data_IF_701606827624
#
_entry.id   IF_701606827624
#
_cell.length_a   1.000
_cell.length_b   1.000
_cell.length_c   1.000
_cell.angle_alpha   90.00
_cell.angle_beta   90.00
_cell.angle_gamma   90.00
#
_symmetry.space_group_name_H-M   'P 1'
#
loop_
_entity.id
_entity.type
_entity.pdbx_description
1 polymer ?
#
# COMPACT_ATOMS: atom_id res chain seq x y z
N UNK A 1 37.81 -76.53 -17.37
CA UNK A 1 38.26 -77.61 -18.55
C UNK A 1 37.22 -76.94 -19.37
N UNK A 2 37.47 -75.94 -20.34
CA UNK A 2 38.85 -76.27 -21.60
C UNK A 2 38.77 -74.12 -22.35
N UNK A 3 40.62 -73.83 -21.92
CA UNK A 3 40.45 -72.70 -22.73
C UNK A 3 40.23 -73.01 -24.17
N UNK A 4 39.68 -72.01 -24.93
CA UNK A 4 40.55 -71.93 -26.13
C UNK A 4 40.12 -70.08 -26.41
N UNK A 5 41.27 -70.04 -26.45
CA UNK A 5 42.35 -68.46 -27.31
C UNK A 5 42.10 -68.17 -28.53
N UNK A 6 41.56 -67.54 -29.14
CA UNK A 6 42.09 -67.12 -30.18
C UNK A 6 42.10 -65.77 -30.97
N UNK A 7 43.28 -65.27 -31.29
CA UNK A 7 44.48 -64.08 -31.56
C UNK A 7 44.39 -62.87 -32.33
N UNK A 8 44.51 -62.01 -32.23
CA UNK A 8 44.78 -60.34 -32.76
C UNK A 8 44.62 -60.39 -34.64
N UNK A 9 43.97 -59.56 -35.40
CA UNK A 9 45.55 -58.38 -35.87
C UNK A 9 45.07 -57.39 -34.97
N UNK A 10 45.72 -56.12 -34.54
CA UNK A 10 46.54 -55.32 -35.04
C UNK A 10 45.98 -53.86 -35.69
N UNK A 11 45.64 -52.75 -34.66
CA UNK A 11 46.36 -51.48 -35.60
C UNK A 11 45.31 -51.14 -36.65
N UNK A 12 44.55 -49.24 -36.23
CA UNK A 12 44.33 -48.25 -36.89
C UNK A 12 44.63 -47.30 -35.81
N UNK A 13 46.22 -46.57 -35.85
CA UNK A 13 46.27 -45.29 -34.87
C UNK A 13 44.95 -44.37 -36.05
N UNK A 14 44.07 -43.74 -35.08
CA UNK A 14 43.22 -42.80 -35.36
C UNK A 14 44.35 -41.64 -34.88
N UNK A 15 45.16 -40.72 -35.10
CA UNK A 15 45.97 -39.86 -34.84
C UNK A 15 44.63 -38.33 -34.24
N UNK A 16 45.13 -38.20 -32.88
CA UNK A 16 44.87 -37.02 -32.65
C UNK A 16 45.13 -36.05 -33.23
N UNK A 17 44.40 -34.64 -33.83
CA UNK A 17 43.91 -33.80 -34.06
C UNK A 17 42.84 -32.99 -33.93
N UNK A 18 42.62 -32.15 -32.85
CA UNK A 18 43.11 -31.13 -32.75
C UNK A 18 42.44 -30.03 -33.50
N UNK A 19 40.70 -29.45 -32.93
CA UNK A 19 40.63 -28.55 -33.35
C UNK A 19 39.62 -28.52 -32.29
N UNK A 20 39.86 -27.47 -31.42
CA UNK A 20 39.08 -26.94 -30.46
C UNK A 20 38.92 -25.14 -30.99
N UNK A 21 37.60 -25.30 -31.64
CA UNK A 21 37.00 -24.06 -31.74
C UNK A 21 35.49 -23.83 -31.37
N UNK A 22 35.88 -23.39 -30.43
CA UNK A 22 35.01 -22.80 -28.76
C UNK A 22 33.72 -21.88 -29.76
N UNK A 23 33.01 -22.80 -29.99
CA UNK A 23 31.68 -21.96 -30.21
C UNK A 23 31.57 -20.83 -29.47
N UNK A 24 31.17 -19.40 -30.04
CA UNK A 24 31.59 -18.16 -29.05
C UNK A 24 30.38 -18.21 -28.85
N UNK A 25 29.66 -18.45 -27.65
CA UNK A 25 28.45 -18.53 -26.64
C UNK A 25 28.11 -16.75 -26.75
N UNK A 26 27.41 -16.29 -27.97
CA UNK A 26 27.07 -14.99 -28.59
C UNK A 26 25.60 -14.78 -27.82
N UNK A 27 24.56 -15.37 -26.71
CA UNK A 27 23.20 -15.58 -26.77
C UNK A 27 23.57 -14.68 -24.85
N UNK A 28 24.40 -14.52 -24.24
CA UNK A 28 23.95 -14.08 -22.73
C UNK A 28 23.90 -12.37 -22.76
N UNK A 29 24.05 -11.82 -23.57
CA UNK A 29 23.24 -10.25 -23.36
C UNK A 29 22.23 -9.69 -23.85
N UNK A 30 20.94 -10.86 -23.79
CA UNK A 30 20.09 -10.57 -23.48
C UNK A 30 19.86 -9.88 -22.23
N UNK A 31 20.50 -8.53 -22.55
CA UNK A 31 19.96 -7.42 -21.11
C UNK A 31 18.82 -7.78 -20.60
N UNK A 32 18.35 -8.47 -19.61
CA UNK A 32 17.27 -8.09 -18.95
C UNK A 32 17.14 -6.75 -18.76
N UNK A 33 16.03 -5.82 -19.31
CA UNK A 33 15.98 -5.04 -19.03
C UNK A 33 15.12 -4.76 -17.81
N UNK A 34 15.62 -4.87 -16.59
CA UNK A 34 15.27 -4.73 -14.84
C UNK A 34 13.79 -3.83 -15.40
N UNK A 35 12.23 -4.30 -15.19
CA UNK A 35 11.47 -3.39 -15.41
C UNK A 35 11.56 -2.05 -14.63
N UNK A 36 11.32 -1.07 -15.13
CA UNK A 36 12.18 0.32 -15.00
C UNK A 36 10.67 0.89 -13.86
N UNK A 37 10.09 0.22 -13.62
CA UNK A 37 8.83 0.68 -12.73
C UNK A 37 8.27 -0.28 -11.81
N UNK A 38 7.54 0.12 -10.61
CA UNK A 38 7.45 -1.13 -9.19
C UNK A 38 5.91 -1.77 -10.54
N UNK A 39 5.64 -2.79 -10.36
CA UNK A 39 4.33 -3.56 -10.58
C UNK A 39 2.62 -2.24 -9.92
N UNK A 40 2.05 -2.48 -10.47
CA UNK A 40 0.75 -2.40 -9.98
C UNK A 40 0.46 -2.74 -8.48
N UNK A 41 0.86 -3.68 -8.57
CA UNK A 41 0.54 -4.92 -7.10
C UNK A 41 1.77 -4.05 -5.91
N UNK A 42 2.57 -3.50 -6.52
CA UNK A 42 3.72 -3.28 -5.88
C UNK A 42 3.04 -1.81 -5.21
N UNK A 43 2.81 -1.16 -6.46
CA UNK A 43 2.30 0.20 -6.35
C UNK A 43 1.25 0.64 -5.19
N UNK A 44 -0.08 -0.54 -5.27
CA UNK A 44 -0.97 -0.73 -4.20
C UNK A 44 -0.95 -1.28 -3.43
N UNK A 45 0.57 -2.23 -2.80
CA UNK A 45 0.91 -2.51 -1.41
C UNK A 45 1.25 -1.21 -0.78
N UNK A 46 2.20 -0.35 -1.72
CA UNK A 46 2.81 0.55 -1.38
C UNK A 46 1.68 1.77 -0.74
N UNK A 47 0.64 2.05 -1.19
CA UNK A 47 -0.39 2.58 -1.25
C UNK A 47 -1.36 2.72 0.33
N UNK A 48 -1.24 1.36 0.39
CA UNK A 48 -2.00 0.84 1.45
C UNK A 48 -1.19 0.86 2.74
N UNK A 49 -0.14 0.67 2.38
CA UNK A 49 0.81 1.02 3.48
C UNK A 49 0.52 2.67 3.78
N UNK A 50 1.42 3.77 2.84
CA UNK A 50 1.02 4.81 2.94
C UNK A 50 -0.26 5.31 3.41
N UNK A 51 -1.49 5.00 3.16
CA UNK A 51 -2.53 5.74 3.63
C UNK A 51 -3.23 4.86 4.98
N UNK A 52 -2.73 3.93 5.04
CA UNK A 52 -3.38 2.93 6.46
C UNK A 52 -2.63 2.80 7.58
N UNK A 53 -1.25 2.06 7.36
CA UNK A 53 -0.71 1.30 8.47
C UNK A 53 -0.34 2.85 9.10
N UNK A 54 -0.34 2.60 10.33
CA UNK A 54 0.21 3.51 11.82
C UNK A 54 1.81 3.21 11.50
N UNK A 55 2.32 4.00 12.59
CA UNK A 55 3.95 4.38 12.95
C UNK A 55 3.97 3.19 14.05
N UNK A 56 2.66 2.47 14.31
CA UNK A 56 2.68 1.59 16.02
C UNK A 56 2.68 2.87 16.96
N UNK A 57 1.81 3.81 16.82
CA UNK A 57 2.57 4.71 17.83
C UNK A 57 1.07 5.25 18.47
N UNK A 58 0.02 4.13 18.36
CA UNK A 58 -1.10 4.38 18.73
C UNK A 58 -1.35 5.09 20.42
N UNK A 59 -0.37 4.12 21.09
CA UNK A 59 0.15 3.81 22.71
C UNK A 59 0.29 5.78 23.05
N UNK A 60 1.30 6.43 22.16
CA UNK A 60 1.34 8.07 22.50
C UNK A 60 -0.03 8.46 21.94
N UNK A 61 -0.49 8.48 21.37
CA UNK A 61 -1.72 9.45 20.99
C UNK A 61 -2.71 8.83 21.67
N UNK A 62 -3.06 7.57 21.97
CA UNK A 62 -4.21 7.30 22.76
C UNK A 62 -3.89 7.54 24.10
N UNK A 63 -2.80 6.76 24.84
CA UNK A 63 -2.89 6.32 26.21
C UNK A 63 -2.07 7.78 26.55
N UNK A 64 -1.02 7.73 26.25
CA UNK A 64 -0.44 9.44 26.72
C UNK A 64 -0.95 10.81 26.60
N UNK A 65 -1.35 11.19 25.40
CA UNK A 65 -2.09 12.36 24.70
C UNK A 65 -3.53 12.18 25.06
N UNK A 66 -4.18 10.75 25.35
CA UNK A 66 -5.27 10.97 25.23
C UNK A 66 -6.53 11.71 24.30
N UNK A 67 -5.91 11.75 23.31
CA UNK A 67 -5.97 12.49 22.13
C UNK A 67 -7.52 11.78 21.27
N UNK A 68 -8.00 10.14 21.48
CA UNK A 68 -9.60 9.70 21.56
C UNK A 68 -10.33 10.66 22.30
N UNK A 69 -10.38 11.12 23.33
CA UNK A 69 -11.06 12.15 24.29
C UNK A 69 -10.99 13.27 23.71
N UNK A 70 -10.34 13.22 22.98
CA UNK A 70 -10.42 15.30 22.46
C UNK A 70 -11.06 15.07 21.08
N UNK A 71 -10.87 14.00 19.89
CA UNK A 71 -11.27 13.92 19.27
C UNK A 71 -13.19 13.74 18.52
N UNK A 72 -12.96 13.03 19.35
CA UNK A 72 -14.69 12.27 19.30
C UNK A 72 -15.65 13.35 19.82
N UNK A 73 -15.29 14.50 20.30
CA UNK A 73 -15.99 15.62 20.57
C UNK A 73 -15.62 16.92 19.56
N UNK A 74 -14.86 16.93 18.83
CA UNK A 74 -14.49 17.86 17.72
C UNK A 74 -15.43 17.56 16.52
N UNK A 75 -15.99 18.83 15.76
CA UNK A 75 -17.20 18.62 14.47
C UNK A 75 -15.64 18.34 13.61
N UNK A 76 -16.66 17.66 12.27
CA UNK A 76 -16.32 17.93 10.95
C UNK A 76 -15.65 18.99 10.28
N UNK A 77 -16.17 20.08 10.89
CA UNK A 77 -16.01 21.04 10.24
C UNK A 77 -14.84 22.57 10.76
N UNK A 78 -14.70 21.67 11.93
CA UNK A 78 -13.68 22.74 12.66
C UNK A 78 -12.29 21.81 12.10
N UNK A 79 -12.20 20.56 11.79
CA UNK A 79 -11.04 20.06 11.88
C UNK A 79 -10.82 20.18 10.32
N UNK A 80 -11.51 20.27 9.08
CA UNK A 80 -11.65 20.22 7.72
C UNK A 80 -10.90 21.93 7.97
N UNK A 81 -11.41 22.88 9.27
CA UNK A 81 -11.19 24.22 8.81
C UNK A 81 -9.46 24.66 9.32
N UNK A 82 -9.01 23.67 10.24
CA UNK A 82 -7.66 23.38 10.44
C UNK A 82 -6.96 22.21 9.55
N UNK A 83 -7.31 22.16 8.49
CA UNK A 83 -6.75 21.28 6.95
C UNK A 83 -6.92 20.22 7.23
N UNK A 84 -7.28 19.58 7.86
CA UNK A 84 -7.67 18.38 8.29
C UNK A 84 -8.68 17.82 6.65
N UNK A 85 -8.00 16.25 6.33
CA UNK A 85 -8.78 16.32 4.81
C UNK A 85 -9.94 14.83 5.20
N UNK A 86 -10.83 14.58 4.07
CA UNK A 86 -11.81 13.86 3.90
C UNK A 86 -11.70 12.89 2.34
N UNK A 87 -11.38 11.78 2.69
CA UNK A 87 -11.55 11.50 1.61
C UNK A 87 -12.65 10.36 1.06
N UNK A 88 -13.04 10.74 -0.32
CA UNK A 88 -14.74 10.86 -0.62
C UNK A 88 -14.64 9.29 -1.24
N UNK A 89 -13.36 9.27 -1.67
CA UNK A 89 -13.70 7.69 -2.09
C UNK A 89 -13.82 6.31 -0.77
N UNK A 90 -13.80 6.90 0.18
CA UNK A 90 -13.64 5.57 0.85
C UNK A 90 -15.62 5.46 1.50
N UNK A 91 -15.94 6.54 1.05
CA UNK A 91 -17.57 6.71 1.90
C UNK A 91 -18.39 5.41 0.88
N UNK A 92 -19.32 5.34 1.99
CA UNK A 92 -20.57 4.83 1.23
C UNK A 92 -21.27 5.44 -0.07
N UNK A 93 -21.91 4.97 -0.88
CA UNK A 93 -22.14 5.87 -2.03
C UNK A 93 -23.54 6.84 -1.62
N UNK A 94 -24.34 6.36 -0.68
CA UNK A 94 -25.00 7.02 0.06
C UNK A 94 -25.30 8.25 1.01
N UNK A 95 -23.89 8.25 1.37
CA UNK A 95 -23.35 8.85 2.65
C UNK A 95 -22.19 10.32 1.50
N UNK A 96 -22.11 10.00 0.84
CA UNK A 96 -21.53 10.63 -0.28
C UNK A 96 -22.33 11.29 -1.24
N UNK A 97 -23.84 10.79 -1.23
CA UNK A 97 -24.80 11.48 -2.39
C UNK A 97 -25.52 12.70 -1.04
N UNK A 98 -25.41 12.49 0.28
CA UNK A 98 -25.86 12.56 1.45
C UNK A 98 -24.95 14.28 1.63
N UNK A 99 -23.58 14.20 1.37
CA UNK A 99 -22.43 15.17 1.70
C UNK A 99 -23.13 15.80 -0.02
N UNK A 100 -22.91 15.47 -1.29
CA UNK A 100 -23.04 16.58 -2.58
C UNK A 100 -24.30 17.59 -2.14
N UNK A 101 -25.75 16.24 -1.19
CA UNK A 101 -26.87 17.39 -1.16
C UNK A 101 -26.81 18.60 0.33
N UNK A 102 -25.95 18.18 0.62
CA UNK A 102 -25.52 19.29 2.05
C UNK A 102 -26.70 18.78 3.19
N UNK A 103 -26.67 17.39 2.98
CA UNK A 103 -28.01 16.59 4.12
C UNK A 103 -26.68 16.27 5.39
N UNK A 104 -25.81 16.24 4.68
CA UNK A 104 -24.74 15.50 6.25
C UNK A 104 -24.56 16.73 6.88
N UNK A 105 -24.59 16.39 8.23
CA UNK A 105 -24.27 17.55 9.01
C UNK A 105 -22.81 16.87 9.94
N UNK A 106 -22.19 18.13 9.27
CA UNK A 106 -20.49 17.98 9.42
C UNK A 106 -20.33 19.01 10.96
N UNK A 107 -21.28 19.49 11.25
CA UNK A 107 -21.08 20.22 12.91
C UNK A 107 -21.22 19.23 13.74
N UNK A 108 -21.40 17.93 13.82
CA UNK A 108 -21.87 17.18 14.85
C UNK A 108 -20.62 16.04 14.83
N UNK A 109 -19.86 16.18 16.15
CA UNK A 109 -18.96 15.71 16.39
C UNK A 109 -19.15 13.79 16.15
N UNK A 110 -20.64 13.14 16.49
CA UNK A 110 -20.90 12.22 16.08
C UNK A 110 -20.25 11.82 14.27
N UNK A 111 -20.59 12.56 13.27
CA UNK A 111 -20.17 12.76 11.81
C UNK A 111 -18.63 12.45 11.86
N UNK A 112 -17.64 13.16 13.03
CA UNK A 112 -16.40 12.87 13.00
C UNK A 112 -15.81 11.16 13.48
N UNK A 113 -16.65 10.98 14.03
CA UNK A 113 -16.80 9.54 14.40
C UNK A 113 -16.99 8.52 13.41
N UNK A 114 -17.77 8.73 12.86
CA UNK A 114 -18.58 7.85 11.50
C UNK A 114 -17.09 8.05 10.22
N UNK A 115 -16.74 9.30 10.13
CA UNK A 115 -15.74 9.31 8.87
C UNK A 115 -14.31 8.55 9.43
N UNK A 116 -14.30 8.65 10.53
CA UNK A 116 -12.71 7.60 11.17
C UNK A 116 -13.14 6.40 11.23
N UNK A 117 -14.55 5.77 11.26
CA UNK A 117 -14.87 4.39 11.32
C UNK A 117 -15.18 3.90 10.09
N UNK A 118 -15.10 5.10 9.35
CA UNK A 118 -14.84 4.33 7.63
C UNK A 118 -13.71 4.46 7.14
N UNK A 119 -12.48 5.36 8.20
CA UNK A 119 -11.13 5.32 7.31
C UNK A 119 -11.59 6.23 6.60
N UNK A 120 -11.81 7.56 6.56
CA UNK A 120 -11.93 8.86 5.50
C UNK A 120 -11.37 9.93 6.10
N UNK A 121 -10.62 9.76 7.27
CA UNK A 121 -10.22 10.90 7.79
C UNK A 121 -8.44 10.62 7.24
N UNK A 122 -8.25 11.24 6.26
CA UNK A 122 -6.92 11.44 5.97
C UNK A 122 -5.75 11.58 6.48
N UNK A 123 -5.04 10.19 7.13
CA UNK A 123 -3.90 10.50 7.89
C UNK A 123 -3.99 9.86 8.97
N UNK A 124 -5.01 9.91 9.53
CA UNK A 124 -5.75 9.35 10.80
C UNK A 124 -6.34 7.94 10.88
N UNK A 125 -6.21 6.94 11.48
CA UNK A 125 -6.30 5.65 11.59
C UNK A 125 -6.93 5.69 13.10
N UNK A 126 -8.44 5.23 13.19
CA UNK A 126 -9.38 4.72 14.60
C UNK A 126 -9.73 3.36 14.73
N UNK A 127 -9.52 3.20 15.86
CA UNK A 127 -10.45 2.04 16.32
C UNK A 127 -11.90 2.23 16.88
N UNK A 128 -12.83 2.27 16.49
CA UNK A 128 -14.08 2.32 17.02
C UNK A 128 -15.10 1.55 17.82
N UNK A 129 -15.41 0.90 19.05
CA UNK A 129 -16.32 0.42 19.46
C UNK A 129 -17.45 -0.18 19.19
N UNK A 130 -18.41 -0.57 19.19
CA UNK A 130 -20.06 -1.00 19.47
C UNK A 130 -20.92 0.04 19.56
N UNK A 131 -19.94 0.84 20.66
CA UNK A 131 -20.89 1.89 21.04
C UNK A 131 -20.17 3.33 20.53
N UNK A 132 -19.72 3.49 19.65
CA UNK A 132 -19.34 4.33 18.47
C UNK A 132 -18.03 4.97 19.81
N UNK A 133 -17.54 4.63 20.32
CA UNK A 133 -16.44 5.29 21.19
C UNK A 133 -14.81 5.08 20.42
N UNK A 134 -14.10 6.18 20.40
CA UNK A 134 -13.11 5.94 19.64
C UNK A 134 -11.97 5.32 20.79
N UNK A 135 -11.16 3.97 20.62
CA UNK A 135 -11.13 3.35 21.22
C UNK A 135 -9.20 3.11 21.20
N UNK A 136 -8.77 3.53 20.04
CA UNK A 136 -7.70 3.94 19.48
C UNK A 136 -7.26 4.67 18.61
N UNK A 137 -6.30 5.35 18.67
CA UNK A 137 -5.75 6.19 17.20
C UNK A 137 -4.53 6.46 17.29
N UNK A 138 -4.20 6.50 15.98
CA UNK A 138 -2.76 6.64 15.28
C UNK A 138 -2.18 7.11 13.87
N UNK A 139 -1.33 7.45 14.18
CA UNK A 139 -1.56 8.45 12.44
C UNK A 139 -0.43 7.83 11.43
N UNK A 140 -0.69 8.23 10.34
CA UNK A 140 -0.10 7.01 8.86
C UNK A 140 0.90 8.54 7.90
N UNK A 141 1.67 7.86 7.42
CA UNK A 141 2.29 8.70 6.25
C UNK A 141 1.73 9.71 5.24
N UNK A 142 0.09 9.46 4.99
CA UNK A 142 -0.45 10.37 4.72
C UNK A 142 -1.44 11.78 5.22
N UNK A 143 -0.69 11.78 6.66
CA UNK A 143 -1.27 12.88 7.33
C UNK A 143 -0.14 14.25 7.24
N UNK A 144 1.12 13.89 6.61
CA UNK A 144 1.83 14.72 6.39
C UNK A 144 1.92 14.82 4.55
N UNK A 145 1.91 13.86 3.96
CA UNK A 145 2.42 13.38 2.65
C UNK A 145 0.91 13.27 1.80
N UNK A 146 -0.02 13.29 2.15
CA UNK A 146 -0.94 13.28 1.16
C UNK A 146 -2.42 14.82 1.32
N UNK A 147 -2.73 14.77 0.15
CA UNK A 147 -4.22 15.98 -0.13
C UNK A 147 -5.15 15.27 -1.02
N UNK A 148 -6.31 15.96 -0.86
CA UNK A 148 -7.89 15.76 -1.43
C UNK A 148 -7.91 16.52 -2.18
N UNK A 149 -8.41 16.61 -3.60
CA UNK A 149 -8.84 17.41 -4.75
C UNK A 149 -10.46 17.93 -3.58
N UNK A 150 -11.01 18.93 -3.90
CA UNK A 150 -12.04 19.70 -3.43
C UNK A 150 -13.33 19.80 -4.25
N UNK A 151 -13.63 18.41 -5.16
CA UNK A 151 -14.60 17.59 -6.11
C UNK A 151 -16.21 17.88 -4.70
N UNK A 152 -15.82 17.55 -3.74
CA UNK A 152 -17.41 17.70 -3.23
C UNK A 152 -17.51 18.79 -2.31
N UNK A 153 -16.21 19.56 -1.54
CA UNK A 153 -16.19 20.70 -0.79
C UNK A 153 -14.94 20.79 -0.48
N UNK A 154 -14.87 22.22 0.07
CA UNK A 154 -12.97 22.54 0.52
C UNK A 154 -12.78 21.45 1.39
N UNK A 155 -11.69 20.74 1.26
CA UNK A 155 -10.94 19.57 1.53
C UNK A 155 -11.71 18.19 1.86
N UNK A 156 -12.63 18.10 1.05
CA UNK A 156 -13.80 16.66 1.02
C UNK A 156 -13.37 16.63 -0.62
N UNK A 157 -12.93 15.05 -1.10
CA UNK A 157 -12.78 14.79 -2.33
C UNK A 157 -11.55 13.50 -2.51
N UNK A 158 -11.12 13.26 -3.69
CA UNK A 158 -10.36 12.18 -4.10
C UNK A 158 -8.87 12.60 -3.88
N UNK A 159 -8.34 11.04 -3.02
CA UNK A 159 -6.72 11.39 -3.21
C UNK A 159 -6.11 12.06 -3.94
N UNK A 160 -4.87 12.65 -3.87
CA UNK A 160 -4.09 13.11 -4.89
C UNK A 160 -2.58 12.29 -4.94
N UNK A 161 -2.51 10.91 -4.07
CA UNK A 161 -1.23 10.13 -3.86
C UNK A 161 -1.88 8.85 -4.39
#
# INVERSE_FOLDING_TARGET
MIHSRFRIPRMAWFTLTGAALVTVLATSCARDRAPTGLSAAAVNAGKQIFRFETFGDETFWTDTLRMHEVVQTVPATTALAVGLKVDADTLPPEVLQALRAGQVDLSSAATTVTLLKLGAVVGIRATVDAQNRITRLGVTCALCHSTVDDRIAKGVGSRLD
#
